data_IF_037431524057
#
_entry.id   IF_037431524057
#
_cell.length_a   1.000
_cell.length_b   1.000
_cell.length_c   1.000
_cell.angle_alpha   90.00
_cell.angle_beta   90.00
_cell.angle_gamma   90.00
#
_symmetry.space_group_name_H-M   'P 1'
#
loop_
_entity.id
_entity.type
_entity.pdbx_description
1 polymer ?
#
# COMPACT_ATOMS: atom_id res chain seq x y z
N UNK A 1 53.98 56.96 35.30
CA UNK A 1 54.20 55.65 34.75
C UNK A 1 52.70 54.79 34.22
N UNK A 2 52.65 54.40 33.10
CA UNK A 2 51.79 53.56 32.22
C UNK A 2 50.53 53.45 32.62
N UNK A 3 49.37 52.99 32.05
CA UNK A 3 48.89 53.11 30.24
C UNK A 3 47.78 52.98 30.50
N UNK A 4 46.92 53.48 29.07
CA UNK A 4 46.01 52.75 28.49
C UNK A 4 44.32 53.12 29.02
N UNK A 5 43.33 54.02 29.26
CA UNK A 5 42.50 53.63 27.97
C UNK A 5 41.98 52.76 27.62
N UNK A 6 40.56 52.78 27.78
CA UNK A 6 39.27 53.50 26.80
C UNK A 6 37.97 52.35 27.23
N UNK A 7 37.16 53.12 28.24
CA UNK A 7 36.14 53.72 27.67
C UNK A 7 34.81 52.59 27.40
N UNK A 8 33.61 52.76 28.02
CA UNK A 8 32.30 51.97 28.56
C UNK A 8 31.33 53.23 27.60
N UNK A 9 30.30 53.14 27.87
CA UNK A 9 28.93 52.35 27.01
C UNK A 9 27.96 52.44 26.34
N UNK A 10 27.13 51.96 25.99
CA UNK A 10 25.57 52.30 26.61
C UNK A 10 24.72 50.78 26.17
N UNK A 11 23.87 50.39 26.38
CA UNK A 11 22.52 49.61 25.79
C UNK A 11 21.73 50.79 24.84
N UNK A 12 21.39 49.76 24.13
CA UNK A 12 19.58 50.15 24.03
C UNK A 12 18.57 48.32 23.08
N UNK A 13 17.91 47.93 23.48
CA UNK A 13 17.32 47.01 23.04
C UNK A 13 16.29 47.64 22.19
N UNK A 14 16.07 47.30 20.83
CA UNK A 14 14.75 47.62 20.19
C UNK A 14 15.10 45.77 19.27
N UNK A 15 13.31 45.30 19.02
CA UNK A 15 13.29 44.02 18.39
C UNK A 15 13.60 44.62 16.66
N UNK A 16 13.56 43.51 15.82
CA UNK A 16 13.76 43.38 14.40
C UNK A 16 13.16 41.90 14.17
N UNK A 17 12.04 41.57 14.00
CA UNK A 17 11.22 40.39 12.96
C UNK A 17 11.13 41.46 12.25
N UNK A 18 11.18 41.40 11.05
CA UNK A 18 10.96 41.18 9.71
C UNK A 18 11.75 40.54 8.59
N UNK A 19 11.88 40.01 7.99
CA UNK A 19 12.60 39.36 6.68
C UNK A 19 12.90 38.04 6.48
N UNK A 20 11.38 37.62 6.30
CA UNK A 20 11.44 36.73 4.42
C UNK A 20 9.92 36.06 4.68
N UNK A 21 9.41 37.04 3.35
CA UNK A 21 8.20 37.02 3.08
C UNK A 21 7.67 37.00 1.43
N UNK A 22 8.59 36.52 0.51
CA UNK A 22 8.34 36.42 -0.94
C UNK A 22 9.31 35.35 -1.85
N UNK A 23 8.21 34.19 -2.02
CA UNK A 23 8.93 33.16 -2.83
C UNK A 23 7.77 32.21 -3.34
N UNK A 24 6.71 32.57 -3.75
CA UNK A 24 5.95 31.92 -4.45
C UNK A 24 4.80 32.84 -4.91
N UNK A 25 4.64 33.00 -5.85
CA UNK A 25 3.72 33.77 -7.28
C UNK A 25 3.80 33.19 -8.39
N UNK A 26 2.83 32.19 -8.55
CA UNK A 26 2.71 32.01 -10.05
C UNK A 26 3.00 32.76 -11.41
N UNK A 27 3.93 32.71 -12.31
CA UNK A 27 3.52 33.58 -13.69
C UNK A 27 2.43 33.43 -14.42
N UNK A 28 1.87 34.52 -14.76
CA UNK A 28 0.49 34.09 -15.71
C UNK A 28 1.01 33.60 -17.58
N UNK A 29 0.63 32.94 -17.74
CA UNK A 29 0.17 32.27 -18.94
C UNK A 29 0.57 33.76 -20.59
N UNK A 30 1.74 33.51 -20.94
CA UNK A 30 1.87 34.25 -22.40
C UNK A 30 1.40 33.04 -23.54
N UNK A 31 0.08 33.69 -24.27
CA UNK A 31 0.18 33.15 -25.47
C UNK A 31 1.20 33.35 -26.71
N UNK A 32 1.39 32.71 -27.85
CA UNK A 32 2.23 32.83 -28.83
C UNK A 32 1.48 31.60 -29.93
N UNK A 33 0.90 32.85 -31.19
CA UNK A 33 0.78 32.19 -32.33
C UNK A 33 1.79 32.28 -33.37
N UNK A 34 1.96 31.14 -34.00
CA UNK A 34 3.01 31.64 -35.29
C UNK A 34 2.39 29.98 -36.00
N UNK A 35 2.35 30.25 -37.40
CA UNK A 35 2.11 30.01 -38.59
C UNK A 35 3.43 29.65 -39.19
N UNK A 36 3.98 28.51 -39.93
CA UNK A 36 3.95 28.38 -41.33
C UNK A 36 4.46 26.74 -41.03
N UNK A 37 4.71 26.30 -42.78
CA UNK A 37 4.46 24.80 -43.94
C UNK A 37 5.77 24.67 -44.01
N UNK A 38 5.38 22.82 -43.75
CA UNK A 38 6.27 21.82 -44.08
C UNK A 38 6.98 21.79 -45.44
N UNK A 39 7.34 20.47 -46.08
CA UNK A 39 7.64 20.23 -47.02
C UNK A 39 7.60 19.04 -46.59
N UNK A 40 7.12 17.98 -47.62
CA UNK A 40 6.55 16.11 -47.11
C UNK A 40 7.99 15.52 -47.65
N UNK A 41 8.31 14.05 -46.87
CA UNK A 41 7.62 12.73 -46.86
C UNK A 41 8.41 11.61 -47.70
N UNK A 42 8.61 10.27 -47.29
CA UNK A 42 7.80 9.84 -47.09
C UNK A 42 7.75 8.90 -45.79
N UNK A 43 6.90 8.41 -45.42
CA UNK A 43 6.14 6.58 -44.82
C UNK A 43 7.41 5.93 -44.59
N UNK A 44 7.21 5.26 -43.19
CA UNK A 44 5.96 4.79 -42.53
C UNK A 44 6.60 4.32 -41.14
N UNK A 45 6.64 4.75 -39.66
CA UNK A 45 6.32 4.26 -38.11
C UNK A 45 5.56 4.82 -37.34
N UNK A 46 4.48 4.21 -37.31
CA UNK A 46 3.40 4.19 -36.94
C UNK A 46 3.36 4.79 -35.10
N UNK A 47 3.06 6.45 -34.69
CA UNK A 47 3.09 6.56 -33.61
C UNK A 47 3.13 5.75 -31.98
N UNK A 48 3.95 5.74 -31.04
CA UNK A 48 3.65 5.53 -29.95
C UNK A 48 3.06 7.05 -29.99
N UNK A 49 2.03 6.87 -28.99
CA UNK A 49 1.51 8.04 -28.22
C UNK A 49 2.64 8.68 -26.80
N UNK A 50 3.00 9.86 -27.13
CA UNK A 50 3.90 10.39 -26.12
C UNK A 50 2.95 10.17 -24.94
N UNK A 51 3.57 9.89 -24.28
CA UNK A 51 2.72 9.61 -22.40
C UNK A 51 2.19 11.01 -21.74
N UNK A 52 0.90 10.80 -21.84
CA UNK A 52 0.02 12.25 -21.25
C UNK A 52 0.70 12.25 -20.00
N UNK A 53 1.22 13.70 -19.57
CA UNK A 53 1.01 13.70 -18.12
C UNK A 53 0.30 13.51 -16.99
N UNK A 54 0.48 12.87 -16.24
CA UNK A 54 -0.28 12.38 -14.95
C UNK A 54 -1.17 12.82 -14.02
N UNK A 55 -2.30 12.99 -14.68
CA UNK A 55 -3.67 13.51 -13.81
C UNK A 55 -3.58 12.32 -13.03
N UNK A 56 -4.03 12.36 -11.66
CA UNK A 56 -4.49 10.97 -10.75
C UNK A 56 -4.14 9.65 -11.14
N UNK A 57 -3.51 8.69 -10.71
CA UNK A 57 -3.87 7.13 -10.99
C UNK A 57 -5.01 7.24 -9.80
N UNK A 58 -5.71 5.99 -10.38
CA UNK A 58 -6.47 6.04 -11.29
C UNK A 58 -7.20 4.36 -11.33
N UNK A 59 -8.70 4.39 -11.57
CA UNK A 59 -9.59 3.46 -11.41
C UNK A 59 -8.74 2.01 -11.55
N UNK A 60 -9.33 1.37 -10.57
CA UNK A 60 -8.81 -0.12 -10.53
C UNK A 60 -9.42 -1.24 -12.01
N UNK A 61 -9.86 -0.27 -12.93
CA UNK A 61 -9.69 -0.82 -14.27
C UNK A 61 -8.31 -0.30 -15.20
N UNK A 62 -7.72 0.64 -14.65
CA UNK A 62 -6.26 0.83 -15.48
C UNK A 62 -5.83 0.24 -14.87
N UNK A 63 -5.67 -0.34 -13.77
CA UNK A 63 -4.37 -1.26 -13.20
C UNK A 63 -4.72 -2.53 -13.97
N UNK A 64 -6.68 -3.08 -13.89
CA UNK A 64 -6.87 -4.29 -14.50
C UNK A 64 -6.18 -4.23 -15.79
N UNK A 65 -6.52 -2.86 -16.61
CA UNK A 65 -6.24 -2.85 -18.26
C UNK A 65 -4.28 -2.89 -18.49
N UNK A 66 -3.96 -2.62 -17.72
CA UNK A 66 -2.30 -2.30 -17.74
C UNK A 66 -1.60 -4.06 -17.04
N UNK A 67 -2.53 -4.87 -16.38
CA UNK A 67 -2.02 -5.83 -16.06
C UNK A 67 -2.62 -7.18 -17.27
N UNK A 68 -3.69 -6.84 -18.10
CA UNK A 68 -4.18 -7.47 -19.10
C UNK A 68 -3.11 -7.27 -20.58
N UNK A 69 -2.68 -6.39 -20.53
CA UNK A 69 -1.75 -5.68 -21.20
C UNK A 69 -0.28 -6.46 -21.20
N UNK A 70 -0.02 -6.45 -19.87
CA UNK A 70 1.06 -7.10 -19.86
C UNK A 70 1.09 -9.00 -19.51
N UNK A 71 -0.06 -9.19 -19.33
CA UNK A 71 -0.43 -11.13 -19.61
C UNK A 71 -0.23 -11.14 -20.79
N UNK A 72 -1.26 -10.04 -21.96
CA UNK A 72 -1.25 -10.82 -23.46
C UNK A 72 0.42 -10.44 -24.02
N UNK A 73 1.32 -9.53 -23.86
CA UNK A 73 2.89 -9.71 -23.98
C UNK A 73 3.44 -11.10 -23.76
N UNK A 74 3.01 -12.20 -22.97
CA UNK A 74 3.98 -13.28 -22.15
C UNK A 74 3.33 -14.65 -23.29
N UNK A 75 4.58 -15.12 -23.24
CA UNK A 75 4.20 -16.67 -23.55
C UNK A 75 3.58 -17.45 -22.42
N UNK A 76 2.76 -18.08 -22.93
CA UNK A 76 2.59 -19.58 -21.87
C UNK A 76 2.89 -19.77 -20.37
N UNK A 77 3.97 -19.87 -20.72
CA UNK A 77 4.99 -20.54 -19.38
C UNK A 77 5.16 -19.22 -18.58
N UNK A 78 5.45 -17.77 -19.31
CA UNK A 78 5.98 -17.17 -18.56
C UNK A 78 4.60 -16.40 -17.82
N UNK A 79 3.18 -16.74 -18.18
CA UNK A 79 1.84 -16.65 -17.90
C UNK A 79 1.89 -17.96 -16.69
N UNK A 80 2.56 -18.52 -16.51
CA UNK A 80 1.86 -19.66 -15.75
C UNK A 80 2.82 -19.71 -14.50
N UNK A 81 4.00 -18.68 -14.79
CA UNK A 81 4.56 -18.06 -13.79
C UNK A 81 3.88 -16.96 -12.47
N UNK A 82 3.65 -16.13 -13.92
CA UNK A 82 2.84 -14.96 -13.05
C UNK A 82 1.81 -14.97 -12.44
N UNK A 83 0.98 -15.76 -12.88
CA UNK A 83 -0.50 -16.04 -12.69
C UNK A 83 -0.32 -17.21 -11.18
N UNK A 84 -0.27 -17.02 -9.97
CA UNK A 84 -0.42 -18.00 -8.90
C UNK A 84 -1.89 -18.11 -8.36
N UNK A 85 -2.28 -19.24 -7.51
CA UNK A 85 -3.51 -19.06 -7.14
C UNK A 85 -3.58 -17.62 -5.87
N UNK A 86 -4.86 -17.17 -5.65
CA UNK A 86 -4.88 -16.57 -4.19
C UNK A 86 -5.09 -17.30 -3.37
N UNK A 87 -4.43 -17.47 -2.15
CA UNK A 87 -4.50 -18.30 -1.10
C UNK A 87 -3.63 -17.88 -0.06
N UNK A 88 -3.62 -18.16 1.34
CA UNK A 88 -3.06 -18.38 2.63
C UNK A 88 -1.36 -18.56 2.59
N UNK A 89 -0.76 -19.49 1.26
CA UNK A 89 0.13 -19.61 1.42
C UNK A 89 0.74 -19.29 0.38
N UNK A 90 0.62 -18.65 -1.01
CA UNK A 90 0.92 -17.64 -2.00
C UNK A 90 1.12 -16.36 -1.36
N UNK A 91 0.02 -15.91 -0.82
CA UNK A 91 -0.37 -14.23 -0.25
C UNK A 91 0.86 -14.02 0.38
N UNK A 92 1.56 -14.62 1.54
CA UNK A 92 2.88 -14.29 2.06
C UNK A 92 4.05 -14.82 1.71
N UNK A 93 4.36 -15.09 0.38
CA UNK A 93 5.29 -15.65 -0.33
C UNK A 93 6.25 -14.61 -0.91
N UNK A 94 6.63 -13.60 -0.29
CA UNK A 94 7.23 -11.98 -0.62
C UNK A 94 8.37 -12.34 0.60
N UNK A 95 9.77 -11.42 0.13
CA UNK A 95 10.73 -11.37 1.23
C UNK A 95 11.29 -9.87 0.77
N UNK A 96 12.41 -9.55 1.78
CA UNK A 96 13.21 -7.83 1.89
C UNK A 96 14.62 -8.74 2.06
N UNK A 97 14.71 -9.85 1.73
CA UNK A 97 15.97 -10.14 1.13
C UNK A 97 16.54 -10.56 -0.46
N UNK A 98 17.83 -10.89 -0.19
CA UNK A 98 18.47 -10.86 -1.46
C UNK A 98 18.01 -11.98 -2.43
N UNK A 99 17.60 -11.95 -4.00
CA UNK A 99 16.91 -13.04 -4.20
C UNK A 99 17.36 -14.66 -4.11
N UNK A 100 18.98 -14.44 -3.59
CA UNK A 100 19.67 -15.49 -3.48
C UNK A 100 19.38 -16.69 -2.39
N UNK A 101 18.92 -15.44 -1.53
CA UNK A 101 18.51 -16.03 0.44
C UNK A 101 16.82 -16.32 0.34
N UNK A 102 16.10 -16.23 -0.48
CA UNK A 102 14.66 -16.78 -0.13
C UNK A 102 13.96 -16.92 -1.84
N UNK A 103 13.33 -17.93 -2.03
CA UNK A 103 12.61 -17.83 -3.14
C UNK A 103 10.93 -17.19 -3.32
N UNK A 104 10.82 -16.14 -3.87
CA UNK A 104 9.83 -15.49 -4.41
C UNK A 104 9.09 -16.06 -5.17
N UNK A 105 7.61 -16.03 -5.07
CA UNK A 105 7.02 -16.07 -6.71
C UNK A 105 6.67 -14.73 -7.45
N UNK A 106 6.30 -15.16 -8.54
CA UNK A 106 6.45 -14.43 -10.01
C UNK A 106 7.38 -14.59 -10.71
N UNK A 107 7.56 -13.81 -12.30
CA UNK A 107 8.38 -13.15 -12.75
C UNK A 107 9.40 -12.68 -12.18
N UNK A 108 10.83 -12.48 -12.39
CA UNK A 108 11.55 -11.75 -12.17
C UNK A 108 11.85 -10.86 -14.06
N UNK A 109 11.91 -9.38 -13.66
CA UNK A 109 12.08 -8.88 -14.58
C UNK A 109 13.29 -8.83 -15.54
N UNK A 110 14.49 -9.17 -15.47
CA UNK A 110 15.52 -9.87 -15.73
C UNK A 110 15.52 -11.42 -17.20
N UNK A 111 14.20 -11.88 -16.96
CA UNK A 111 13.81 -12.50 -17.29
C UNK A 111 12.86 -12.10 -18.78
N UNK A 112 12.08 -11.08 -18.78
CA UNK A 112 11.57 -10.36 -19.54
C UNK A 112 12.20 -9.60 -20.15
N UNK A 113 11.51 -9.48 -21.78
CA UNK A 113 12.15 -8.54 -22.78
C UNK A 113 11.99 -7.17 -21.86
N UNK A 114 13.07 -5.91 -22.57
CA UNK A 114 12.62 -4.59 -22.66
C UNK A 114 10.92 -4.17 -22.76
N UNK A 115 10.24 -4.29 -23.29
CA UNK A 115 9.12 -4.32 -23.97
C UNK A 115 8.07 -4.77 -22.66
N UNK A 116 8.02 -5.99 -22.49
CA UNK A 116 7.48 -6.87 -21.12
C UNK A 116 7.67 -5.97 -19.55
N UNK A 117 9.31 -5.64 -19.44
CA UNK A 117 9.57 -4.90 -18.52
C UNK A 117 9.03 -3.51 -18.34
N UNK A 118 8.30 -2.77 -19.65
CA UNK A 118 7.75 -2.05 -19.31
C UNK A 118 6.21 -2.26 -18.82
N UNK A 119 5.84 -2.72 -19.44
CA UNK A 119 4.29 -3.18 -19.51
C UNK A 119 4.31 -3.62 -17.47
N UNK A 120 5.28 -5.16 -17.21
CA UNK A 120 5.29 -4.92 -15.91
C UNK A 120 5.20 -3.81 -14.55
N UNK A 121 6.46 -2.66 -15.59
CA UNK A 121 6.10 -1.75 -14.40
C UNK A 121 5.17 -0.83 -14.62
N UNK A 122 4.45 -0.84 -15.73
CA UNK A 122 2.97 0.36 -15.95
C UNK A 122 2.09 -0.29 -14.89
N UNK A 123 2.19 -2.16 -14.56
CA UNK A 123 0.79 -2.51 -14.05
C UNK A 123 1.52 -1.55 -12.73
N UNK A 124 2.46 -1.46 -12.15
CA UNK A 124 3.19 -1.12 -10.39
C UNK A 124 2.66 0.05 -10.73
N UNK A 125 3.28 1.14 -11.78
CA UNK A 125 2.54 2.50 -11.78
C UNK A 125 1.10 2.75 -11.26
N UNK A 126 0.41 2.03 -11.73
CA UNK A 126 -1.14 2.65 -11.96
C UNK A 126 -1.43 2.24 -10.75
N UNK A 127 -0.90 0.89 -10.30
CA UNK A 127 -1.47 0.43 -8.72
C UNK A 127 -0.99 1.37 -7.38
N UNK A 128 0.29 2.09 -7.57
CA UNK A 128 0.68 3.27 -6.85
C UNK A 128 0.26 4.69 -6.65
N UNK A 129 0.64 4.95 -5.70
CA UNK A 129 0.50 6.87 -5.47
C UNK A 129 1.50 7.38 -6.53
N UNK A 130 1.18 9.31 -6.79
CA UNK A 130 1.67 9.86 -7.66
C UNK A 130 2.32 10.72 -7.14
N UNK A 131 2.56 10.88 -5.82
CA UNK A 131 2.98 11.92 -4.84
C UNK A 131 4.80 11.57 -5.60
N UNK A 132 5.20 12.62 -5.66
CA UNK A 132 6.69 12.95 -5.65
C UNK A 132 7.43 12.29 -4.47
N UNK A 133 8.76 11.68 -4.49
CA UNK A 133 9.07 11.21 -3.21
C UNK A 133 8.35 10.31 -2.36
N UNK A 134 7.44 9.56 -2.95
CA UNK A 134 6.40 8.38 -2.45
C UNK A 134 5.90 7.60 -3.29
N UNK A 135 5.55 6.79 -3.50
CA UNK A 135 4.58 5.89 -4.33
C UNK A 135 5.44 5.40 -5.33
N UNK A 136 5.12 5.53 -6.89
CA UNK A 136 5.80 4.64 -7.79
C UNK A 136 7.12 5.34 -8.04
N UNK A 137 7.39 6.60 -7.55
CA UNK A 137 8.38 7.63 -7.68
C UNK A 137 9.44 6.80 -6.70
N UNK A 138 8.90 6.17 -5.71
CA UNK A 138 9.99 6.18 -4.17
C UNK A 138 10.55 4.49 -4.90
N UNK A 139 9.06 3.57 -4.94
CA UNK A 139 9.87 2.15 -6.07
C UNK A 139 10.90 2.67 -6.85
N UNK A 140 10.49 3.31 -7.46
CA UNK A 140 12.03 3.56 -8.58
C UNK A 140 13.08 3.74 -7.66
N UNK A 141 12.89 4.73 -6.69
CA UNK A 141 14.47 5.30 -6.10
C UNK A 141 14.88 3.66 -5.50
N UNK A 142 13.93 3.26 -5.09
CA UNK A 142 14.54 1.52 -4.39
C UNK A 142 15.10 0.88 -4.86
N UNK A 143 14.67 0.54 -6.44
CA UNK A 143 15.25 -0.16 -7.19
C UNK A 143 16.48 0.45 -8.13
N UNK A 144 16.75 1.92 -7.97
CA UNK A 144 18.08 2.36 -8.39
C UNK A 144 19.00 2.07 -7.08
N UNK A 145 18.46 2.03 -5.92
CA UNK A 145 19.57 1.96 -4.50
C UNK A 145 20.06 0.55 -4.74
N UNK A 146 19.21 -0.07 -5.31
CA UNK A 146 19.39 -1.44 -4.98
C UNK A 146 20.48 -2.05 -6.58
N UNK A 147 20.02 -1.45 -7.90
CA UNK A 147 21.69 -1.21 -8.73
C UNK A 147 22.72 -0.68 -8.02
N UNK A 148 23.00 0.22 -7.24
CA UNK A 148 23.59 0.80 -6.29
C UNK A 148 24.47 -0.35 -5.59
N UNK A 149 24.00 -0.91 -5.12
CA UNK A 149 24.15 -2.22 -4.17
C UNK A 149 25.01 -3.10 -4.83
N UNK A 150 24.57 -3.27 -6.15
CA UNK A 150 25.07 -4.74 -6.81
C UNK A 150 26.53 -4.05 -7.44
N UNK A 151 26.45 -3.01 -8.03
CA UNK A 151 27.78 -2.38 -8.49
C UNK A 151 29.13 -1.98 -7.28
N UNK A 152 28.53 -2.05 -5.82
CA UNK A 152 29.22 -1.79 -4.63
C UNK A 152 29.60 -3.07 -4.01
N UNK A 153 29.47 -4.39 -4.40
CA UNK A 153 29.74 -5.21 -3.49
C UNK A 153 28.60 -6.64 -3.41
N UNK A 154 26.55 -6.04 -3.68
CA UNK A 154 26.07 -6.71 -3.21
C UNK A 154 26.42 -7.98 -4.71
N UNK A 155 26.82 -7.69 -5.76
CA UNK A 155 27.20 -9.02 -6.75
C UNK A 155 25.30 -9.71 -7.34
N UNK A 156 25.15 -9.72 -7.93
CA UNK A 156 23.85 -11.02 -8.41
C UNK A 156 22.82 -11.32 -7.39
N UNK A 157 22.86 -10.89 -5.92
CA UNK A 157 21.92 -11.15 -5.47
C UNK A 157 20.62 -9.83 -5.22
N UNK A 158 21.11 -8.89 -5.48
CA UNK A 158 20.82 -7.49 -5.48
C UNK A 158 20.31 -6.91 -7.27
N UNK A 159 19.68 -5.59 -7.13
CA UNK A 159 19.89 -5.53 -8.86
C UNK A 159 18.18 -4.68 -8.92
N UNK A 160 17.84 -3.96 -10.06
CA UNK A 160 17.03 -3.98 -10.32
C UNK A 160 16.10 -4.71 -11.32
N UNK A 161 16.70 -5.41 -11.92
CA UNK A 161 16.58 -6.41 -12.84
C UNK A 161 15.95 -7.53 -12.20
N UNK A 162 16.41 -7.64 -10.81
CA UNK A 162 16.00 -9.05 -10.42
C UNK A 162 15.06 -9.15 -9.36
N UNK A 163 13.89 -7.92 -9.39
CA UNK A 163 12.38 -8.02 -9.10
C UNK A 163 11.79 -8.77 -9.70
N UNK A 164 10.41 -8.66 -8.89
CA UNK A 164 9.50 -10.02 -9.30
C UNK A 164 8.11 -9.34 -9.28
N UNK A 165 7.54 -9.98 -10.23
CA UNK A 165 6.19 -9.19 -10.46
C UNK A 165 5.12 -10.54 -10.48
N UNK A 166 3.70 -10.82 -9.34
CA UNK A 166 3.29 -12.27 -9.66
C UNK A 166 1.74 -11.39 -9.68
N UNK A 167 0.97 -12.08 -10.11
CA UNK A 167 -0.57 -11.67 -9.89
C UNK A 167 -1.32 -12.84 -9.46
N UNK A 168 -1.99 -12.84 -8.19
CA UNK A 168 -2.41 -13.88 -7.25
C UNK A 168 -3.94 -13.83 -7.86
N UNK A 169 -4.80 -14.76 -8.38
CA UNK A 169 -5.80 -14.86 -9.03
C UNK A 169 -5.79 -14.30 -10.38
N UNK A 170 -6.86 -14.12 -11.24
CA UNK A 170 -6.74 -13.55 -12.52
C UNK A 170 -7.60 -11.94 -12.30
N UNK A 171 -6.47 -10.97 -12.83
CA UNK A 171 -6.88 -9.73 -12.60
C UNK A 171 -8.44 -9.18 -13.82
N UNK A 172 -9.03 -8.68 -12.68
CA UNK A 172 -9.99 -8.45 -13.00
C UNK A 172 -10.88 -7.17 -12.43
N UNK A 173 -12.19 -6.77 -12.72
CA UNK A 173 -13.01 -5.84 -11.96
C UNK A 173 -14.17 -6.58 -11.38
N UNK A 174 -14.33 -7.83 -11.58
CA UNK A 174 -15.76 -8.87 -10.65
C UNK A 174 -14.71 -9.89 -9.40
N UNK A 175 -13.82 -10.10 -9.66
CA UNK A 175 -13.14 -11.25 -8.89
C UNK A 175 -12.17 -10.41 -7.98
N UNK A 176 -11.62 -11.41 -6.93
CA UNK A 176 -10.51 -10.54 -5.79
C UNK A 176 -9.26 -11.45 -6.99
N UNK A 177 -8.31 -10.89 -6.70
CA UNK A 177 -6.28 -10.93 -6.76
C UNK A 177 -6.15 -10.05 -6.44
N UNK A 178 -4.53 -10.16 -6.15
CA UNK A 178 -3.60 -9.38 -5.59
C UNK A 178 -2.48 -9.38 -6.53
N UNK A 179 -1.87 -7.84 -7.02
CA UNK A 179 -0.63 -7.78 -7.58
C UNK A 179 0.74 -8.15 -6.08
N UNK A 180 1.34 -9.01 -6.73
CA UNK A 180 2.69 -8.57 -5.70
C UNK A 180 3.81 -8.03 -6.39
N UNK A 181 4.13 -7.16 -6.09
CA UNK A 181 5.40 -6.59 -6.64
C UNK A 181 6.74 -6.64 -5.73
N UNK A 182 7.98 -6.62 -5.78
CA UNK A 182 9.01 -6.83 -4.78
C UNK A 182 10.25 -6.89 -5.12
N UNK A 183 11.56 -7.11 -4.88
CA UNK A 183 12.86 -7.54 -4.85
C UNK A 183 13.43 -7.33 -3.24
N UNK A 184 14.99 -7.01 -3.44
CA UNK A 184 15.98 -6.54 -2.27
C UNK A 184 15.06 -5.67 -1.39
N UNK A 185 14.71 -5.14 -0.43
CA UNK A 185 14.33 -4.14 0.37
C UNK A 185 12.73 -3.51 -0.18
N UNK A 186 11.90 -4.39 -1.34
CA UNK A 186 10.91 -4.10 -1.58
C UNK A 186 9.78 -5.46 -1.56
N UNK A 187 8.74 -5.37 -0.83
CA UNK A 187 7.34 -5.74 -0.77
C UNK A 187 6.41 -5.35 -0.92
N UNK A 188 5.53 -4.75 -1.85
CA UNK A 188 4.41 -4.44 -1.99
C UNK A 188 3.76 -5.18 -2.69
N UNK A 189 2.12 -5.25 -1.95
CA UNK A 189 0.62 -6.25 -1.60
C UNK A 189 -0.26 -5.44 -1.95
N UNK A 190 -0.95 -5.56 -3.33
CA UNK A 190 -2.07 -4.59 -3.28
C UNK A 190 -3.03 -5.82 -3.37
N UNK A 191 -4.69 -6.04 -2.98
CA UNK A 191 -5.34 -6.83 -3.04
C UNK A 191 -6.77 -6.08 -3.64
N UNK A 192 -7.38 -6.79 -4.63
CA UNK A 192 -8.23 -5.52 -5.33
C UNK A 192 -9.12 -7.13 -5.20
N UNK A 193 -10.76 -6.39 -4.95
CA UNK A 193 -11.55 -6.94 -4.86
C UNK A 193 -12.94 -6.40 -5.42
N UNK A 194 -13.48 -6.95 -6.87
CA UNK A 194 -14.83 -6.25 -6.82
C UNK A 194 -15.11 -4.64 -7.61
N UNK A 195 -13.60 -4.63 -8.16
CA UNK A 195 -13.34 -3.15 -9.11
C UNK A 195 -12.90 -1.83 -7.76
N UNK A 196 -12.58 -2.65 -6.34
CA UNK A 196 -11.74 -1.66 -5.04
C UNK A 196 -10.74 -2.42 -4.70
N UNK A 197 -10.03 -1.46 -4.29
CA UNK A 197 -8.81 -1.69 -3.42
C UNK A 197 -9.12 -2.61 -1.96
N UNK A 198 -9.34 -3.98 -1.94
CA UNK A 198 -9.25 -3.96 -0.80
C UNK A 198 -8.17 -4.32 0.54
N UNK A 199 -7.33 -4.49 0.07
CA UNK A 199 -6.05 -3.71 1.28
C UNK A 199 -4.66 -3.42 0.10
N UNK A 200 -4.37 -2.50 0.82
CA UNK A 200 -2.88 -2.17 0.67
C UNK A 200 -1.52 -2.48 0.50
N UNK A 201 -1.86 -3.57 1.95
CA UNK A 201 -1.02 -4.10 3.17
C UNK A 201 -0.90 -5.30 2.76
N UNK A 202 0.38 -6.28 3.11
CA UNK A 202 1.37 -5.43 3.54
C UNK A 202 2.54 -4.59 2.63
N UNK A 203 3.24 -3.72 3.17
CA UNK A 203 4.13 -2.92 2.38
C UNK A 203 5.35 -3.17 2.80
N UNK A 204 6.90 -3.40 2.61
CA UNK A 204 8.11 -3.51 2.96
C UNK A 204 8.54 -2.94 2.62
N UNK A 205 9.89 -1.56 3.17
CA UNK A 205 10.28 -1.08 2.06
C UNK A 205 11.59 -0.87 3.53
N UNK A 206 13.09 -0.95 2.30
CA UNK A 206 14.37 -0.47 2.83
C UNK A 206 15.05 0.07 1.83
N UNK A 207 16.07 0.65 2.40
CA UNK A 207 17.28 1.56 0.95
C UNK A 207 18.67 1.56 2.61
N UNK A 208 19.49 0.71 1.50
CA UNK A 208 20.83 1.08 1.49
C UNK A 208 21.53 1.48 0.17
N UNK A 209 22.20 2.64 -0.15
CA UNK A 209 22.17 3.57 1.16
C UNK A 209 21.18 4.26 1.60
N UNK A 210 21.19 5.54 2.26
CA UNK A 210 19.78 6.12 2.53
C UNK A 210 19.84 7.22 1.74
N UNK A 211 21.05 7.69 1.16
CA UNK A 211 21.48 8.45 0.00
C UNK A 211 22.41 8.13 -0.71
N UNK A 212 21.74 8.24 -2.36
CA UNK A 212 23.10 8.06 -3.67
C UNK A 212 23.13 9.25 -4.73
N UNK A 213 23.70 8.83 -5.34
CA UNK A 213 23.62 9.55 -7.21
C UNK A 213 23.40 8.35 -7.86
N UNK A 214 22.56 7.74 -8.61
CA UNK A 214 22.60 6.78 -9.77
C UNK A 214 23.99 7.13 -10.26
N UNK A 215 24.71 5.89 -10.42
CA UNK A 215 25.69 5.25 -11.37
C UNK A 215 25.19 4.59 -12.80
N UNK A 216 24.37 4.49 -13.77
CA UNK A 216 23.78 4.06 -14.85
C UNK A 216 22.68 4.67 -14.65
N UNK A 217 21.81 4.63 -15.96
CA UNK A 217 20.39 4.94 -16.75
C UNK A 217 19.38 3.69 -16.56
N UNK A 218 19.37 2.91 -15.61
CA UNK A 218 18.76 1.35 -15.71
C UNK A 218 17.07 1.81 -15.16
N UNK A 219 17.17 2.64 -14.11
CA UNK A 219 16.27 3.01 -13.80
C UNK A 219 15.24 4.21 -13.41
N UNK A 220 16.96 4.85 -13.54
CA UNK A 220 15.80 6.71 -13.39
C UNK A 220 17.23 7.42 -14.39
N UNK A 221 17.64 8.31 -14.97
CA UNK A 221 18.64 8.56 -15.15
C UNK A 221 19.68 8.89 -14.49
N UNK A 222 21.30 8.80 -15.27
CA UNK A 222 22.29 8.70 -14.40
C UNK A 222 23.03 10.05 -13.88
N UNK A 223 23.06 10.32 -12.78
CA UNK A 223 23.31 11.46 -11.83
C UNK A 223 22.61 12.35 -10.99
N UNK A 224 21.22 11.24 -11.20
CA UNK A 224 19.74 11.50 -10.34
C UNK A 224 20.42 11.45 -8.89
N UNK A 225 19.57 12.02 -8.12
CA UNK A 225 20.05 12.08 -6.72
C UNK A 225 18.68 11.67 -6.27
N UNK A 226 19.16 10.30 -5.23
CA UNK A 226 17.83 9.61 -4.60
C UNK A 226 18.08 9.67 -2.71
N UNK A 227 17.05 9.68 -2.67
CA UNK A 227 16.81 9.62 -0.75
C UNK A 227 15.88 8.81 -0.44
N UNK A 228 15.55 7.46 -0.88
CA UNK A 228 14.48 7.03 -0.92
C UNK A 228 14.09 6.55 0.43
N UNK A 229 12.86 6.46 1.10
CA UNK A 229 12.84 6.35 2.88
C UNK A 229 13.20 7.55 3.44
N UNK A 230 12.99 9.02 3.12
CA UNK A 230 13.94 10.19 3.51
C UNK A 230 12.23 10.83 4.03
N UNK A 231 11.36 10.41 3.15
CA UNK A 231 9.70 11.42 4.01
C UNK A 231 9.29 10.63 4.94
N UNK A 232 10.00 9.87 5.16
CA UNK A 232 9.06 8.31 6.32
C UNK A 232 10.10 8.55 7.48
N UNK A 233 11.46 8.89 7.23
CA UNK A 233 12.44 9.22 8.77
C UNK A 233 12.02 10.55 9.15
N UNK A 234 12.09 11.62 7.90
CA UNK A 234 11.57 12.82 8.25
C UNK A 234 9.91 13.32 9.47
N UNK A 235 9.10 12.33 8.92
CA UNK A 235 8.00 12.29 9.63
C UNK A 235 7.98 11.58 10.80
N UNK A 236 8.36 10.54 10.86
CA UNK A 236 9.04 9.56 11.91
C UNK A 236 9.61 10.79 13.43
N UNK A 237 10.62 11.05 12.42
CA UNK A 237 11.59 12.41 13.53
C UNK A 237 10.69 13.41 13.89
N UNK A 238 10.21 14.20 13.32
CA UNK A 238 9.30 15.07 13.63
C UNK A 238 8.18 14.73 14.42
N UNK A 239 7.39 13.62 14.45
CA UNK A 239 6.80 13.02 15.36
C UNK A 239 7.31 12.61 16.98
N UNK A 240 8.41 12.24 16.95
CA UNK A 240 8.73 12.05 18.08
C UNK A 240 9.59 13.41 18.72
N UNK A 241 9.91 14.04 18.21
CA UNK A 241 10.50 15.66 18.22
C UNK A 241 9.33 16.61 18.70
N UNK A 242 8.15 16.38 18.14
CA UNK A 242 7.00 16.85 18.65
C UNK A 242 6.82 16.57 20.50
N UNK A 243 7.12 15.33 20.71
CA UNK A 243 6.72 15.29 22.04
C UNK A 243 7.79 15.48 23.33
N UNK A 244 7.13 16.29 24.34
CA UNK A 244 7.74 16.76 25.70
C UNK A 244 8.62 15.22 26.33
N UNK A 245 9.50 15.70 27.04
CA UNK A 245 10.39 14.75 27.66
C UNK A 245 9.94 13.81 28.54
N UNK A 246 8.78 14.42 29.34
CA UNK A 246 7.17 12.81 29.82
C UNK A 246 6.91 12.36 29.13
N UNK A 247 6.28 12.52 27.84
CA UNK A 247 5.98 11.96 26.81
C UNK A 247 7.06 11.18 25.91
N UNK A 248 7.96 11.41 25.91
CA UNK A 248 9.46 10.66 25.34
C UNK A 248 9.49 9.53 26.64
N UNK A 249 9.13 9.93 27.87
CA UNK A 249 9.64 8.55 28.32
C UNK A 249 8.31 7.72 28.43
N UNK A 250 6.97 8.07 28.84
CA UNK A 250 6.05 7.21 28.40
C UNK A 250 6.09 6.16 27.11
N UNK A 251 6.51 7.31 26.25
CA UNK A 251 6.59 6.57 24.65
C UNK A 251 7.52 5.74 24.37
N UNK A 252 8.98 5.33 25.62
CA UNK A 252 9.69 5.03 25.32
C UNK A 252 9.71 3.44 25.64
N UNK A 253 9.96 2.41 24.98
CA UNK A 253 9.62 1.01 25.10
C UNK A 253 11.48 0.47 25.79
N UNK A 254 11.34 -0.48 26.77
CA UNK A 254 12.28 -1.20 27.56
C UNK A 254 13.02 -2.33 26.64
N UNK A 255 12.35 -2.47 26.01
CA UNK A 255 13.05 -3.45 24.49
C UNK A 255 13.30 -3.17 23.53
N UNK A 256 15.06 -3.60 23.11
CA UNK A 256 14.91 -2.64 21.61
C UNK A 256 14.75 -3.91 20.46
N UNK A 257 14.93 -3.28 19.24
CA UNK A 257 14.95 -3.72 18.45
C UNK A 257 15.83 -3.78 17.21
N UNK A 258 15.98 -4.74 16.82
CA UNK A 258 17.08 -5.11 15.47
C UNK A 258 16.63 -5.02 13.88
N UNK A 259 15.39 -5.21 14.12
CA UNK A 259 14.47 -5.38 12.13
C UNK A 259 13.24 -4.93 13.20
N UNK A 260 12.50 -4.60 12.24
CA UNK A 260 10.89 -4.64 12.04
C UNK A 260 10.21 -5.88 12.83
N UNK A 261 9.41 -5.85 13.49
CA UNK A 261 8.72 -7.50 13.99
C UNK A 261 7.68 -8.04 13.26
N UNK A 262 7.24 -7.21 12.30
CA UNK A 262 6.06 -7.57 11.63
C UNK A 262 6.82 -7.69 10.01
N UNK A 263 7.43 -7.79 9.49
CA UNK A 263 9.08 -8.04 8.69
C UNK A 263 7.65 -10.00 8.19
N UNK A 264 8.45 -10.21 6.54
CA UNK A 264 8.64 -11.74 5.82
C UNK A 264 8.29 -12.58 6.95
N UNK A 265 7.31 -13.45 6.96
CA UNK A 265 6.75 -14.06 8.02
C UNK A 265 5.28 -13.95 9.31
N UNK A 266 5.91 -12.51 9.53
CA UNK A 266 5.54 -11.97 10.79
C UNK A 266 3.20 -11.50 10.08
N UNK A 267 3.30 -12.86 9.80
CA UNK A 267 1.79 -12.47 9.08
C UNK A 267 0.62 -12.75 10.30
N UNK A 268 -0.15 -11.57 10.14
CA UNK A 268 -1.44 -11.50 11.15
C UNK A 268 -0.41 -11.81 13.18
N UNK A 269 0.46 -11.83 12.53
CA UNK A 269 0.92 -11.76 14.62
C UNK A 269 1.29 -10.06 15.12
N UNK A 270 0.46 -9.31 15.32
CA UNK A 270 -0.36 -8.51 15.76
C UNK A 270 -0.15 -8.75 17.22
N UNK A 271 0.94 -7.92 18.04
CA UNK A 271 0.78 -7.63 19.49
C UNK A 271 -0.47 -7.16 20.17
N UNK A 272 -1.14 -8.19 20.79
CA UNK A 272 -2.72 -8.71 21.38
C UNK A 272 -2.58 -6.67 22.46
N UNK A 273 -1.27 -6.49 22.98
CA UNK A 273 -1.47 -5.00 23.73
C UNK A 273 -0.78 -4.07 23.29
N UNK A 274 -1.16 -3.30 22.76
CA UNK A 274 -0.92 -1.57 22.47
C UNK A 274 -0.05 -1.05 23.72
N UNK A 275 0.96 -0.65 23.45
CA UNK A 275 2.19 -0.25 24.00
C UNK A 275 2.78 1.12 23.48
N UNK A 276 3.22 1.88 24.64
CA UNK A 276 3.35 3.50 24.51
C UNK A 276 2.76 4.82 24.70
N UNK A 277 2.93 5.70 23.97
CA UNK A 277 2.11 6.73 24.34
C UNK A 277 0.83 6.59 23.80
N UNK A 278 -0.19 6.84 23.99
CA UNK A 278 -1.25 6.60 23.64
C UNK A 278 -1.74 8.05 23.04
N UNK A 279 -2.17 8.05 22.08
CA UNK A 279 -2.41 9.88 21.18
C UNK A 279 -3.70 10.32 21.63
N UNK A 280 -4.25 10.26 22.36
CA UNK A 280 -5.71 10.47 22.41
C UNK A 280 -4.78 11.52 23.84
N UNK A 281 -3.74 11.35 24.55
CA UNK A 281 -3.40 12.54 25.14
C UNK A 281 -2.50 13.06 24.95
N UNK A 282 -2.05 13.31 23.46
CA UNK A 282 -1.37 14.23 22.72
C UNK A 282 -2.20 15.84 22.85
N UNK A 283 -1.55 16.87 22.65
CA UNK A 283 -2.21 18.02 21.65
C UNK A 283 -2.71 17.76 20.60
N UNK A 284 -3.55 18.54 19.90
CA UNK A 284 -3.75 18.40 19.04
C UNK A 284 -2.49 18.91 18.00
N UNK A 285 -1.82 19.89 18.16
CA UNK A 285 -0.61 19.99 17.19
C UNK A 285 0.40 18.39 17.30
N UNK A 286 0.43 17.90 18.34
CA UNK A 286 1.21 16.43 18.44
C UNK A 286 0.07 15.38 17.45
N UNK A 287 -1.21 15.28 17.90
CA UNK A 287 -1.63 14.23 16.99
C UNK A 287 -1.45 14.43 15.16
N UNK A 288 -1.68 15.89 14.87
CA UNK A 288 -1.09 16.00 13.66
C UNK A 288 0.11 15.39 13.43
N UNK A 289 1.15 15.73 14.23
CA UNK A 289 2.54 15.13 13.40
C UNK A 289 2.27 13.82 13.64
N UNK A 290 1.66 13.26 14.16
CA UNK A 290 1.27 11.48 14.14
C UNK A 290 0.46 11.00 13.11
N UNK A 291 -0.34 12.06 12.36
CA UNK A 291 -1.46 12.08 11.00
C UNK A 291 -0.18 11.97 10.03
N UNK A 292 1.04 13.08 10.08
CA UNK A 292 1.93 13.20 9.07
C UNK A 292 2.72 11.86 9.48
N UNK A 293 3.22 11.52 10.08
CA UNK A 293 4.70 10.66 10.30
C UNK A 293 3.22 9.15 9.59
N UNK A 294 2.22 8.98 9.25
CA UNK A 294 1.69 7.75 8.52
C UNK A 294 1.59 8.30 7.18
N UNK A 295 2.04 9.39 6.83
CA UNK A 295 1.54 9.83 5.34
C UNK A 295 2.06 9.26 4.36
N UNK A 296 3.77 9.09 4.37
CA UNK A 296 4.06 8.95 3.23
C UNK A 296 4.21 7.28 2.96
N UNK A 297 4.13 6.49 3.84
CA UNK A 297 3.29 4.54 3.89
C UNK A 297 2.31 4.73 2.70
N UNK A 298 0.81 5.32 3.69
CA UNK A 298 -0.02 5.69 2.70
C UNK A 298 -0.17 6.67 1.17
N UNK A 299 0.31 7.46 1.45
CA UNK A 299 0.56 7.96 -0.16
C UNK A 299 1.06 7.17 -1.35
N UNK A 300 1.77 5.84 -1.02
CA UNK A 300 2.35 4.65 -1.76
C UNK A 300 1.51 3.55 -2.46
N UNK A 301 -0.03 3.94 -1.77
CA UNK A 301 -0.95 3.61 -2.55
C UNK A 301 -1.55 4.37 -3.39
N UNK A 302 -2.17 3.88 -4.58
CA UNK A 302 -2.89 4.63 -5.43
C UNK A 302 -3.69 5.91 -4.91
N UNK A 303 -3.67 7.09 -5.01
CA UNK A 303 -4.00 8.57 -4.25
C UNK A 303 -5.69 8.39 -3.81
N UNK A 304 -6.58 7.90 -4.15
CA UNK A 304 -7.65 7.29 -3.47
C UNK A 304 -7.69 6.77 -2.81
N UNK A 305 -7.39 5.69 -2.97
CA UNK A 305 -6.77 4.77 -1.47
C UNK A 305 -6.45 5.40 -0.75
N UNK A 306 -5.06 6.30 -0.90
CA UNK A 306 -4.30 6.58 0.57
C UNK A 306 -5.26 7.70 1.42
N UNK A 307 -6.07 8.42 0.44
CA UNK A 307 -7.02 9.50 0.58
C UNK A 307 -8.11 8.38 1.55
N UNK A 308 -8.94 7.58 1.42
CA UNK A 308 -9.61 6.71 2.29
C UNK A 308 -8.82 6.57 3.38
N UNK A 309 -7.91 5.71 3.22
CA UNK A 309 -6.73 5.09 4.59
C UNK A 309 -6.41 6.24 5.33
N UNK A 310 -5.68 7.53 4.85
CA UNK A 310 -5.69 8.99 5.98
C UNK A 310 -6.64 8.80 6.46
N UNK A 311 -8.08 9.13 6.02
CA UNK A 311 -9.07 9.69 6.28
C UNK A 311 -9.66 8.62 7.52
N UNK A 312 -9.36 7.78 7.65
CA UNK A 312 -9.76 6.32 8.29
C UNK A 312 -8.69 6.42 9.49
N UNK A 313 -7.14 6.52 9.22
CA UNK A 313 -6.64 6.65 10.44
C UNK A 313 -6.45 7.70 11.07
N UNK A 314 -7.05 9.10 10.66
CA UNK A 314 -7.49 9.96 11.36
C UNK A 314 -8.37 10.29 12.23
N UNK A 315 -9.38 9.31 11.81
CA UNK A 315 -11.30 9.00 12.48
C UNK A 315 -10.53 7.32 13.82
N UNK A 316 -9.52 6.95 13.54
CA UNK A 316 -9.18 6.12 14.70
C UNK A 316 -7.97 6.44 15.84
N UNK A 317 -7.75 7.75 15.65
CA UNK A 317 -6.24 8.38 15.99
C UNK A 317 -6.55 8.32 17.71
N UNK A 318 -7.56 8.11 18.04
CA UNK A 318 -8.04 8.19 19.61
C UNK A 318 -7.35 6.48 20.49
N UNK A 319 -7.52 5.97 19.49
CA UNK A 319 -7.31 4.25 19.72
C UNK A 319 -5.26 3.73 19.34
N UNK A 320 -5.04 5.30 18.97
CA UNK A 320 -3.82 4.61 18.28
C UNK A 320 -2.52 5.19 19.53
N UNK A 321 -1.48 4.67 19.32
CA UNK A 321 -0.29 4.59 20.45
C UNK A 321 0.98 4.93 19.23
N UNK A 322 1.53 5.21 19.91
CA UNK A 322 3.37 5.79 19.26
C UNK A 322 4.44 4.89 20.48
N UNK A 323 5.21 4.30 19.91
CA UNK A 323 6.25 3.58 20.64
C UNK A 323 7.77 3.92 19.97
N UNK A 324 9.00 3.93 20.18
CA UNK A 324 10.23 3.81 20.35
C UNK A 324 11.34 2.88 21.28
N UNK A 325 12.13 2.85 20.64
CA UNK A 325 13.87 2.36 21.08
C UNK A 325 14.65 2.59 20.98
N UNK A 326 15.98 2.80 21.46
CA UNK A 326 17.28 3.67 21.16
C UNK A 326 17.30 4.98 21.42
N UNK A 327 17.44 5.76 20.91
CA UNK A 327 18.37 7.43 20.59
C UNK A 327 16.96 8.36 20.85
N UNK A 328 15.75 7.43 19.51
CA UNK A 328 14.79 8.62 19.17
C UNK A 328 15.33 9.04 18.04
N UNK A 329 16.28 9.53 17.37
CA UNK A 329 16.81 10.22 16.50
C UNK A 329 17.43 9.37 15.16
N UNK A 330 17.11 8.41 14.70
CA UNK A 330 17.22 7.40 13.47
C UNK A 330 18.04 7.87 13.05
N UNK A 331 19.60 7.29 13.84
CA UNK A 331 20.65 7.63 13.71
C UNK A 331 22.27 6.94 13.89
N UNK A 332 21.08 5.73 14.51
CA UNK A 332 22.40 4.72 15.09
C UNK A 332 21.20 3.26 15.01
N UNK A 333 22.09 2.43 14.86
CA UNK A 333 21.33 1.19 14.36
C UNK A 333 20.79 0.54 15.59
N UNK A 334 19.63 -0.16 15.68
CA UNK A 334 18.42 -0.47 16.37
C UNK A 334 17.77 0.76 17.04
N UNK A 335 17.56 2.37 16.68
CA UNK A 335 16.71 3.03 16.28
C UNK A 335 15.23 2.60 15.82
N UNK A 336 14.61 2.83 16.35
CA UNK A 336 13.23 1.83 16.04
C UNK A 336 12.02 2.85 16.45
N UNK A 337 10.93 2.85 15.68
CA UNK A 337 9.74 3.63 16.20
C UNK A 337 8.47 2.76 15.79
N UNK A 338 7.14 2.63 16.47
CA UNK A 338 6.02 2.13 15.48
C UNK A 338 4.64 3.07 15.92
N UNK A 339 4.13 3.01 14.91
CA UNK A 339 2.42 3.32 15.11
C UNK A 339 1.42 2.27 15.30
N UNK A 340 0.51 2.43 16.45
CA UNK A 340 -0.59 0.97 16.22
C UNK A 340 -1.07 1.41 16.38
N UNK A 341 -2.38 1.63 15.48
CA UNK A 341 -3.64 2.19 15.64
C UNK A 341 -4.63 0.98 16.13
N UNK A 342 -6.06 1.07 15.88
CA UNK A 342 -6.73 -0.05 15.53
C UNK A 342 -6.78 -0.62 13.88
N UNK A 343 -6.67 -0.08 13.21
CA UNK A 343 -6.58 -0.61 11.82
C UNK A 343 -4.90 -0.61 11.12
N UNK A 344 -4.26 0.57 11.53
CA UNK A 344 -2.96 1.07 11.13
C UNK A 344 -1.62 0.47 12.19
N UNK A 345 -0.84 -0.49 11.04
CA UNK A 345 0.71 -0.58 12.06
C UNK A 345 1.67 -0.31 11.43
N UNK A 346 2.79 0.82 11.49
CA UNK A 346 3.64 1.14 11.10
C UNK A 346 5.11 1.12 11.81
N UNK A 347 6.16 0.03 11.46
CA UNK A 347 7.25 0.17 11.98
C UNK A 347 8.51 0.52 11.21
N UNK A 348 9.49 1.61 11.83
CA UNK A 348 10.09 2.00 11.23
C UNK A 348 11.83 1.74 12.16
N UNK A 349 12.54 1.16 11.51
CA UNK A 349 14.32 0.98 12.23
C UNK A 349 15.12 0.95 11.34
N UNK A 350 16.40 1.18 11.85
CA UNK A 350 17.57 1.77 12.07
C UNK A 350 18.56 0.01 12.03
N UNK A 351 19.04 -0.07 11.17
CA UNK A 351 20.05 -1.18 10.52
C UNK A 351 21.63 -0.92 10.58
N UNK A 352 22.39 -1.61 10.54
CA UNK A 352 23.67 -1.78 10.09
C UNK A 352 23.58 -1.61 8.88
N UNK A 353 24.30 -1.04 7.66
CA UNK A 353 24.48 -1.38 6.09
C UNK A 353 25.10 -2.67 6.24
N UNK A 354 24.31 -3.31 5.29
CA UNK A 354 25.45 -5.27 4.61
C UNK A 354 26.43 -4.74 3.80
N UNK A 355 26.34 -3.60 2.77
CA UNK A 355 27.34 -3.87 1.84
C UNK A 355 27.76 -1.94 2.25
N UNK A 356 27.34 -1.23 2.61
CA UNK A 356 27.74 0.00 3.57
C UNK A 356 28.39 -0.34 5.13
N UNK A 357 28.59 -1.59 5.55
CA UNK A 357 28.99 -1.28 6.89
C UNK A 357 29.36 -0.48 7.97
N UNK A 358 29.67 0.54 7.68
CA UNK A 358 30.44 1.80 8.27
C UNK A 358 29.19 3.01 8.36
N UNK A 359 27.70 2.44 7.97
CA UNK A 359 26.97 2.91 8.06
C UNK A 359 25.71 2.56 8.33
N UNK A 360 24.37 2.76 8.76
CA UNK A 360 23.36 2.83 9.07
C UNK A 360 22.23 2.82 7.44
N UNK A 361 21.66 1.76 7.76
CA UNK A 361 20.56 1.65 6.58
C UNK A 361 18.83 1.72 7.13
N UNK A 362 17.85 1.81 6.61
CA UNK A 362 16.54 1.75 6.82
C UNK A 362 15.72 0.64 6.42
N UNK A 363 15.04 -0.15 7.53
CA UNK A 363 13.90 -0.97 7.12
C UNK A 363 12.44 -0.10 7.70
N UNK A 364 11.90 -0.99 7.14
CA UNK A 364 10.04 -0.39 7.41
C UNK A 364 8.79 -1.20 7.03
N UNK A 365 8.09 -1.54 7.57
CA UNK A 365 6.69 -2.15 7.41
C UNK A 365 5.44 -1.44 7.29
N UNK A 366 4.56 -1.21 6.43
CA UNK A 366 3.37 -0.81 6.79
C UNK A 366 2.44 -1.82 6.84
N UNK A 367 1.52 -2.27 7.52
CA UNK A 367 0.32 -3.11 7.61
C UNK A 367 -0.85 -2.80 8.02
N UNK A 368 -2.02 -3.40 7.47
CA UNK A 368 -3.09 -2.98 8.26
C UNK A 368 -3.96 -4.18 9.28
N UNK A 369 -4.07 -4.37 10.38
CA UNK A 369 -4.43 -5.03 11.08
C UNK A 369 -5.94 -5.58 10.79
N UNK A 370 -6.47 -5.23 9.79
CA UNK A 370 -8.06 -5.61 9.39
C UNK A 370 -7.99 -6.11 7.59
N UNK A 371 -6.82 -5.19 6.78
CA UNK A 371 -6.89 -5.34 5.31
C UNK A 371 -5.56 -5.80 4.64
N UNK A 372 -4.40 -6.34 5.66
CA UNK A 372 -3.36 -7.22 5.46
C UNK A 372 -3.99 -8.24 4.47
N UNK A 373 -3.51 -8.71 2.97
CA UNK A 373 -4.25 -9.06 1.76
C UNK A 373 -5.46 -9.15 1.91
N UNK A 374 -5.62 -8.39 1.89
CA UNK A 374 -7.41 -7.77 1.59
C UNK A 374 -8.54 -8.21 2.89
N UNK A 375 -7.94 -9.00 4.23
CA UNK A 375 -8.42 -8.84 5.03
C UNK A 375 -9.26 -10.44 5.00
N UNK A 376 -8.76 -11.55 3.73
CA UNK A 376 -9.24 -12.77 3.82
C UNK A 376 -8.43 -13.67 4.63
N UNK A 377 -7.41 -13.56 5.12
CA UNK A 377 -6.36 -14.87 5.96
C UNK A 377 -6.46 -14.53 7.58
N UNK A 378 -5.70 -13.70 7.94
CA UNK A 378 -5.66 -12.90 8.78
C UNK A 378 -5.96 -11.74 9.93
N UNK A 379 -7.17 -12.01 10.36
CA UNK A 379 -8.20 -10.94 11.07
C UNK A 379 -8.45 -11.21 11.96
N UNK A 380 -8.55 -10.82 13.21
CA UNK A 380 -10.22 -10.49 14.17
C UNK A 380 -11.24 -9.88 13.80
N UNK A 381 -11.23 -9.01 12.63
CA UNK A 381 -11.94 -8.22 12.20
C UNK A 381 -12.74 -8.83 10.54
N UNK A 382 -14.01 -8.58 11.23
CA UNK A 382 -15.27 -9.55 10.16
C UNK A 382 -15.44 -8.21 9.22
N UNK A 383 -15.01 -7.32 9.16
CA UNK A 383 -16.00 -6.05 8.46
C UNK A 383 -14.43 -5.24 7.28
N UNK A 384 -14.37 -5.95 6.75
CA UNK A 384 -13.58 -5.06 5.55
C UNK A 384 -14.31 -4.67 5.06
N UNK A 385 -14.78 -2.92 4.22
CA UNK A 385 -15.81 -2.98 3.46
C UNK A 385 -15.20 -3.41 1.57
N UNK A 386 -16.11 -4.44 1.26
CA UNK A 386 -15.14 -4.92 -0.27
C UNK A 386 -14.93 -6.69 -0.16
N UNK A 387 -14.95 -7.28 1.35
CA UNK A 387 -14.22 -8.54 2.12
C UNK A 387 -15.79 -8.80 2.74
N UNK A 388 -16.72 -9.69 2.25
CA UNK A 388 -17.50 -10.44 3.33
C UNK A 388 -17.74 -11.20 2.89
N UNK A 389 -17.13 -12.66 2.40
CA UNK A 389 -17.13 -13.54 2.00
C UNK A 389 -16.98 -14.58 3.08
N UNK A 390 -16.60 -13.98 4.21
CA UNK A 390 -15.77 -15.63 5.47
C UNK A 390 -17.17 -15.88 6.25
N UNK A 391 -17.95 -15.10 6.80
CA UNK A 391 -18.95 -14.89 7.30
C UNK A 391 -20.52 -15.62 7.07
N UNK A 392 -20.42 -15.40 5.57
CA UNK A 392 -21.85 -16.14 4.81
C UNK A 392 -21.38 -17.70 4.47
N UNK A 393 -20.50 -18.19 4.15
CA UNK A 393 -20.23 -19.27 4.14
C UNK A 393 -20.19 -20.11 5.68
N UNK A 394 -19.74 -19.74 6.73
CA UNK A 394 -20.24 -20.23 7.67
C UNK A 394 -21.72 -20.14 8.62
N UNK A 395 -22.55 -19.48 8.12
CA UNK A 395 -23.62 -19.33 8.01
C UNK A 395 -24.92 -20.01 7.23
N UNK A 396 -24.89 -19.61 5.88
CA UNK A 396 -25.25 -20.46 4.94
C UNK A 396 -24.56 -20.32 3.70
N UNK A 397 -25.10 -21.36 2.49
CA UNK A 397 -24.90 -21.61 1.38
C UNK A 397 -25.73 -21.01 0.27
N UNK A 398 -25.15 -19.95 -0.62
CA UNK A 398 -26.10 -20.03 -2.05
C UNK A 398 -25.78 -20.97 -2.83
N UNK A 399 -26.19 -21.90 -3.26
CA UNK A 399 -26.07 -22.57 -4.79
C UNK A 399 -27.15 -23.03 -5.71
N UNK A 400 -26.71 -23.03 -6.95
CA UNK A 400 -25.43 -22.73 -7.62
C UNK A 400 -25.70 -21.28 -8.06
N UNK A 401 -24.13 -20.88 -8.03
CA UNK A 401 -23.96 -19.66 -8.10
C UNK A 401 -22.87 -19.35 -9.10
N UNK A 402 -22.86 -19.26 -10.60
CA UNK A 402 -23.66 -18.58 -11.06
C UNK A 402 -25.11 -18.93 -11.35
N UNK A 403 -26.01 -18.81 -11.47
CA UNK A 403 -27.56 -19.39 -11.61
C UNK A 403 -27.56 -18.99 -13.37
N UNK A 404 -27.58 -20.13 -14.02
CA UNK A 404 -28.74 -20.06 -15.43
C UNK A 404 -30.05 -20.30 -14.98
N UNK A 405 -30.59 -19.42 -16.64
CA UNK A 405 -32.56 -20.00 -16.66
C UNK A 405 -32.54 -21.24 -16.68
N UNK A 406 -33.88 -21.12 -15.52
CA UNK A 406 -34.45 -22.06 -15.11
C UNK A 406 -33.75 -23.03 -13.90
N UNK A 407 -32.96 -22.53 -13.45
CA UNK A 407 -32.35 -23.17 -12.16
C UNK A 407 -33.20 -22.54 -11.01
N UNK A 408 -33.27 -23.00 -9.55
CA UNK A 408 -33.89 -22.59 -8.46
C UNK A 408 -31.96 -22.36 -7.12
N UNK A 409 -32.26 -20.69 -7.17
CA UNK A 409 -31.40 -21.26 -5.95
C UNK A 409 -31.33 -21.50 -4.52
N UNK A 410 -30.86 -22.66 -4.50
CA UNK A 410 -31.15 -23.08 -3.09
C UNK A 410 -29.93 -22.50 -2.03
N UNK A 411 -30.79 -22.40 -0.84
CA UNK A 411 -30.16 -21.28 -0.01
C UNK A 411 -29.89 -22.84 1.26
N UNK A 412 -29.08 -22.78 1.65
CA UNK A 412 -28.65 -23.73 2.86
C UNK A 412 -27.88 -23.20 4.09
N UNK A 413 -28.54 -23.37 5.30
CA UNK A 413 -27.90 -22.64 6.47
C UNK A 413 -26.92 -23.91 6.66
N UNK A 414 -25.91 -23.61 7.68
CA UNK A 414 -24.74 -23.99 8.64
C UNK A 414 -25.52 -24.73 9.67
N UNK A 415 -26.30 -24.50 10.32
CA UNK A 415 -27.36 -24.91 11.13
C UNK A 415 -28.93 -24.44 11.28
N UNK A 416 -29.90 -25.65 11.43
CA UNK A 416 -31.74 -25.64 11.56
C UNK A 416 -31.98 -24.60 12.47
N UNK A 417 -32.82 -22.98 11.74
CA UNK A 417 -33.12 -22.13 12.31
C UNK A 417 -34.32 -22.33 12.75
N UNK A 418 -35.15 -21.73 14.16
CA UNK A 418 -36.68 -21.80 14.02
C UNK A 418 -37.19 -20.86 12.99
N UNK A 419 -36.93 -19.97 13.05
CA UNK A 419 -37.39 -18.58 11.70
C UNK A 419 -36.19 -18.34 11.21
N UNK A 420 -36.02 -18.56 10.26
CA UNK A 420 -35.09 -17.75 8.81
C UNK A 420 -36.29 -16.41 7.79
N UNK A 421 -35.08 -15.81 7.52
CA UNK A 421 -35.66 -14.80 6.47
C UNK A 421 -34.77 -14.71 5.46
N UNK A 422 -35.17 -14.53 4.16
CA UNK A 422 -34.05 -14.10 3.12
C UNK A 422 -34.63 -13.20 2.22
N UNK A 423 -33.72 -11.92 1.63
CA UNK A 423 -34.16 -11.15 1.16
C UNK A 423 -32.88 -10.80 0.16
N UNK A 424 -33.61 -10.99 -1.56
CA UNK A 424 -32.44 -10.89 -2.64
C UNK A 424 -32.56 -9.56 -3.17
N UNK A 425 -31.50 -8.83 -3.26
CA UNK A 425 -31.61 -7.71 -3.90
C UNK A 425 -31.01 -7.27 -5.00
N UNK A 426 -31.44 -6.42 -5.67
CA UNK A 426 -31.12 -6.47 -7.13
C UNK A 426 -29.87 -5.20 -7.34
N UNK A 427 -28.82 -4.89 -8.15
CA UNK A 427 -27.66 -3.59 -7.98
C UNK A 427 -27.90 -2.32 -7.75
N UNK A 428 -29.56 -2.13 -7.91
CA UNK A 428 -30.29 -0.96 -7.55
C UNK A 428 -30.69 -0.63 -5.89
N UNK A 429 -29.89 -2.22 -5.12
CA UNK A 429 -30.30 -2.20 -3.15
C UNK A 429 -32.03 -2.73 -3.58
N UNK A 430 -33.06 -3.09 -4.26
CA UNK A 430 -34.05 -3.40 -4.25
C UNK A 430 -34.90 -4.52 -4.32
N UNK A 431 -35.77 -4.96 -3.27
CA UNK A 431 -35.77 -6.18 -2.86
C UNK A 431 -36.53 -7.01 -3.64
N UNK A 432 -36.12 -7.82 -4.59
CA UNK A 432 -36.94 -8.71 -5.52
C UNK A 432 -37.30 -9.70 -5.05
N UNK A 433 -36.84 -10.42 -4.05
CA UNK A 433 -37.54 -11.11 -3.31
C UNK A 433 -37.51 -11.62 -2.21
N UNK A 434 -38.37 -12.01 -1.27
CA UNK A 434 -38.47 -11.60 -0.01
C UNK A 434 -39.49 -12.47 0.73
N UNK A 435 -38.56 -13.81 1.65
CA UNK A 435 -39.21 -14.85 2.29
C UNK A 435 -39.02 -15.33 3.56
N UNK A 436 -39.80 -15.98 4.72
CA UNK A 436 -39.71 -16.57 5.67
C UNK A 436 -39.62 -18.19 5.59
N UNK A 437 -38.81 -18.74 6.51
CA UNK A 437 -38.61 -20.27 5.90
C UNK A 437 -38.28 -20.63 7.63
N UNK A 438 -38.46 -22.10 7.78
CA UNK A 438 -37.92 -22.68 8.83
C UNK A 438 -36.47 -23.74 8.64
N UNK A 439 -35.78 -24.47 9.21
CA UNK A 439 -35.54 -25.61 8.91
C UNK A 439 -34.36 -24.87 8.42
N UNK A 440 -33.39 -25.84 7.69
CA UNK A 440 -32.12 -25.83 7.26
C UNK A 440 -32.09 -25.62 6.32
N UNK A 441 -33.11 -25.30 5.22
CA UNK A 441 -33.15 -25.52 3.40
C UNK A 441 -34.16 -24.33 3.21
N UNK A 442 -33.88 -23.24 2.30
CA UNK A 442 -34.95 -23.08 1.14
C UNK A 442 -34.61 -22.45 -0.23
N UNK A 443 -35.43 -22.71 -1.42
CA UNK A 443 -35.41 -22.40 -2.45
C UNK A 443 -36.06 -21.03 -2.85
N UNK A 444 -35.16 -19.97 -3.59
CA UNK A 444 -35.64 -18.30 -4.23
C UNK A 444 -35.34 -19.17 -5.72
N UNK A 445 -36.93 -18.75 -6.02
CA UNK A 445 -36.97 -18.80 -7.58
C UNK A 445 -36.51 -17.05 -7.98
N UNK A 446 -35.70 -17.68 -9.21
CA UNK A 446 -35.44 -16.19 -10.25
C UNK A 446 -35.99 -15.80 -11.14
N UNK A 447 -36.95 -16.90 -11.33
CA UNK A 447 -38.10 -16.60 -12.71
C UNK A 447 -38.60 -14.78 -12.69
N UNK A 448 -38.19 -14.59 -14.31
CA UNK A 448 -38.43 -13.15 -14.39
C UNK A 448 -37.54 -11.96 -13.68
N UNK A 449 -36.24 -12.85 -13.44
CA UNK A 449 -34.95 -12.26 -12.75
C UNK A 449 -34.27 -11.75 -14.05
N UNK A 450 -33.74 -10.60 -14.26
CA UNK A 450 -32.80 -9.73 -15.23
C UNK A 450 -31.71 -10.36 -14.69
N UNK A 451 -30.52 -10.87 -16.06
CA UNK A 451 -28.81 -11.15 -15.64
C UNK A 451 -28.27 -10.10 -15.33
N UNK A 452 -27.47 -10.48 -14.36
CA UNK A 452 -26.84 -9.62 -13.36
C UNK A 452 -26.91 -9.97 -12.13
N UNK A 453 -25.98 -9.00 -11.47
CA UNK A 453 -25.43 -9.01 -10.20
C UNK A 453 -26.88 -8.90 -9.00
N UNK A 454 -26.88 -9.94 -7.83
CA UNK A 454 -28.10 -9.75 -6.56
C UNK A 454 -27.01 -9.61 -5.52
N UNK A 455 -27.88 -8.88 -4.48
CA UNK A 455 -27.48 -9.55 -2.78
C UNK A 455 -28.44 -10.29 -2.34
N UNK A 456 -27.91 -11.72 -1.74
CA UNK A 456 -28.83 -12.66 -0.51
C UNK A 456 -28.25 -12.40 0.61
N UNK A 457 -29.32 -11.43 1.75
CA UNK A 457 -29.15 -11.74 2.40
C UNK A 457 -30.26 -12.42 3.16
N UNK A 458 -29.52 -12.87 3.88
CA UNK A 458 -30.52 -13.70 5.67
C UNK A 458 -30.00 -13.84 6.43
N UNK A 459 -31.09 -14.25 7.49
CA UNK A 459 -31.04 -13.94 8.92
C UNK A 459 -31.54 -15.40 9.30
N UNK A 460 -31.03 -15.75 10.44
CA UNK A 460 -31.71 -17.15 10.96
C UNK A 460 -32.05 -16.63 12.41
N UNK A 461 -33.27 -17.03 13.13
CA UNK A 461 -33.27 -16.10 14.71
C UNK A 461 -32.89 -14.72 15.05
N UNK A 462 -32.11 -14.88 16.39
CA UNK A 462 -31.66 -13.74 16.75
C UNK A 462 -30.18 -13.17 15.97
N UNK A 463 -29.92 -14.23 15.21
CA UNK A 463 -28.33 -13.97 14.59
C UNK A 463 -28.43 -12.79 13.46
N UNK A 464 -27.31 -11.83 13.25
CA UNK A 464 -27.05 -10.58 12.75
C UNK A 464 -27.68 -11.07 11.25
N UNK A 465 -27.66 -10.26 10.46
CA UNK A 465 -27.96 -10.47 8.70
C UNK A 465 -26.45 -10.91 8.23
N UNK A 466 -26.77 -11.83 7.18
CA UNK A 466 -25.47 -12.27 6.38
C UNK A 466 -25.59 -12.11 5.35
N UNK A 467 -24.88 -11.44 4.18
CA UNK A 467 -24.94 -11.55 2.94
C UNK A 467 -24.28 -12.44 1.77
N UNK A 468 -24.54 -12.85 0.88
CA UNK A 468 -23.89 -13.52 -0.20
C UNK A 468 -24.05 -12.78 -1.61
N UNK A 469 -22.90 -12.16 -2.63
CA UNK A 469 -23.62 -12.72 -3.58
C UNK A 469 -24.22 -13.63 -4.53
N UNK A 470 -25.02 -13.36 -5.39
CA UNK A 470 -25.50 -14.32 -6.26
C UNK A 470 -25.64 -13.39 -7.87
N UNK A 471 -25.21 -14.18 -8.49
CA UNK A 471 -24.83 -14.16 -10.38
C UNK A 471 -26.37 -14.79 -10.62
N UNK A 472 -26.96 -13.81 -11.76
CA UNK A 472 -27.59 -14.49 -12.44
C UNK A 472 -27.15 -14.27 -14.02
N UNK A 473 -27.22 -15.67 -14.76
CA UNK A 473 -26.33 -15.59 -16.49
C UNK A 473 -27.71 -15.75 -17.29
#
# INVERSE_FOLDING_TARGET
MNKFLLAAPLALAVSAYDWATSFFEPAAPLSYTATAAAPAAPATLSTFKSLKGTQSTAAVSDVVNAANAFIASLSATQQATLLQAYNSTTVTKWSNLPVNSTNRIGLRLDALTAAQQALALAVVQAATGTVSGDGFNEIQQLRAADDNLAANGGGGGYGSGVYLIAFLGTPSLTGTWQLQFGGHHLATNITYGNGQVTGATPKFEGTEPLNFTTANSNVLPAGTVCAPLSNEGAAMLAMLNGLTAAQKTTARLSQSFGDVVLGPNGNGQFPATKVGLAVNTLTAAQQALVVEAMRPWVQDSDDATAASLMTKYTNELAGTYIAYSGTGNFTTSGDYARIDGPTVWIEFVCQNGVIYSSQIHYHTVWRDHARDYGGNFYGTYTNVLGTKTAAAAQAFSAYPNPLIGGQLLQVQLASPATAATYTLRNSLGQAVRTASFRGQATEVSITGLAAGLYTLSVQADANPVVTQRVTLE
#
